data_IF_423533347830
#
_entry.id   IF_423533347830
#
_cell.length_a   1.000
_cell.length_b   1.000
_cell.length_c   1.000
_cell.angle_alpha   90.00
_cell.angle_beta   90.00
_cell.angle_gamma   90.00
#
_symmetry.space_group_name_H-M   'P 1'
#
loop_
_entity.id
_entity.type
_entity.pdbx_description
1 polymer ?
#
# COMPACT_ATOMS: atom_id res chain seq x y z
N UNK A 1 17.18 5.24 -18.11
CA UNK A 1 16.25 5.83 -17.52
C UNK A 1 15.25 5.53 -17.71
N UNK A 2 14.65 4.35 -16.98
CA UNK A 2 13.15 3.64 -16.80
C UNK A 2 13.07 3.35 -15.66
N UNK A 3 12.34 4.17 -14.78
CA UNK A 3 12.26 4.06 -13.55
C UNK A 3 10.86 3.91 -12.67
N UNK A 4 9.81 3.57 -13.74
CA UNK A 4 8.56 4.25 -13.73
C UNK A 4 7.14 2.25 -13.93
N UNK A 5 8.26 1.61 -15.28
CA UNK A 5 7.21 0.66 -15.68
C UNK A 5 7.74 -0.45 -16.19
N UNK A 6 8.09 -1.42 -15.15
CA UNK A 6 8.28 -2.79 -15.00
C UNK A 6 6.99 -3.79 -14.84
N UNK A 7 6.47 -4.06 -16.41
CA UNK A 7 5.02 -4.42 -15.45
C UNK A 7 4.99 -5.87 -14.74
N UNK A 8 6.61 -6.26 -15.22
CA UNK A 8 6.71 -7.86 -14.57
C UNK A 8 6.98 -7.47 -12.95
N UNK A 9 7.10 -6.41 -12.81
CA UNK A 9 7.32 -5.98 -10.82
C UNK A 9 5.53 -5.96 -10.42
N UNK A 10 4.93 -5.52 -11.46
CA UNK A 10 3.22 -4.99 -10.65
C UNK A 10 2.91 -6.45 -10.97
N UNK A 11 2.80 -7.27 -11.70
CA UNK A 11 2.00 -8.24 -12.05
C UNK A 11 2.87 -9.64 -10.66
N UNK A 12 4.49 -9.52 -10.13
CA UNK A 12 4.65 -10.06 -9.34
C UNK A 12 4.23 -9.66 -7.62
N UNK A 13 4.08 -8.27 -7.41
CA UNK A 13 3.33 -7.50 -6.59
C UNK A 13 1.52 -8.73 -6.42
N UNK A 14 1.05 -8.43 -7.50
CA UNK A 14 -0.90 -9.07 -7.62
C UNK A 14 -0.22 -10.37 -6.88
N UNK A 15 0.37 -11.34 -7.44
CA UNK A 15 0.83 -12.64 -7.50
C UNK A 15 1.11 -12.89 -6.16
N UNK A 16 1.90 -11.96 -5.64
CA UNK A 16 2.34 -12.16 -4.02
C UNK A 16 1.29 -11.59 -2.90
N UNK A 17 0.15 -10.78 -3.39
CA UNK A 17 -1.13 -10.39 -2.57
C UNK A 17 -2.25 -11.16 -3.01
N UNK A 18 -1.85 -12.40 -3.89
CA UNK A 18 -3.23 -13.62 -4.02
C UNK A 18 -4.22 -12.78 -4.95
N UNK A 19 -3.86 -11.89 -5.47
CA UNK A 19 -4.68 -11.31 -6.75
C UNK A 19 -4.20 -11.58 -8.00
N UNK A 20 -3.41 -12.52 -8.85
CA UNK A 20 -2.65 -12.19 -10.40
C UNK A 20 -3.81 -12.16 -11.09
N UNK A 21 -3.31 -11.34 -11.96
CA UNK A 21 -4.07 -10.63 -13.49
C UNK A 21 -4.53 -11.73 -13.95
N UNK A 22 -6.35 -11.49 -14.25
CA UNK A 22 -7.03 -11.95 -15.07
C UNK A 22 -7.09 -13.92 -14.59
N UNK A 23 -6.55 -13.75 -13.24
CA UNK A 23 -6.60 -15.44 -12.90
C UNK A 23 -7.76 -15.36 -10.94
N UNK A 24 -8.97 -15.09 -11.50
CA UNK A 24 -9.77 -14.72 -10.31
C UNK A 24 -9.74 -16.79 -9.63
N UNK A 25 -10.53 -17.24 -8.28
CA UNK A 25 -10.12 -17.89 -7.66
C UNK A 25 -11.27 -19.01 -8.74
N UNK A 26 -12.37 -17.87 -8.97
CA UNK A 26 -13.81 -18.55 -8.95
C UNK A 26 -15.42 -17.11 -9.48
N UNK A 27 -16.25 -17.99 -10.13
CA UNK A 27 -17.38 -16.82 -10.70
C UNK A 27 -17.31 -15.50 -9.65
N UNK A 28 -17.24 -15.54 -8.79
CA UNK A 28 -16.65 -14.44 -7.39
C UNK A 28 -16.19 -13.88 -7.40
N UNK A 29 -14.86 -13.87 -8.45
CA UNK A 29 -13.81 -13.17 -8.63
C UNK A 29 -12.86 -13.15 -6.82
N UNK A 30 -12.05 -12.16 -7.08
CA UNK A 30 -11.19 -12.14 -5.88
C UNK A 30 -12.25 -11.50 -4.52
N UNK A 31 -11.62 -12.02 -3.36
CA UNK A 31 -12.25 -11.39 -1.97
C UNK A 31 -12.04 -9.79 -1.67
N UNK A 32 -12.89 -9.22 -1.43
CA UNK A 32 -12.86 -8.04 -1.05
C UNK A 32 -12.93 -7.93 0.53
N UNK A 33 -13.03 -8.47 1.10
CA UNK A 33 -12.85 -9.10 2.78
C UNK A 33 -11.91 -8.75 3.35
N UNK A 34 -11.62 -8.27 4.71
CA UNK A 34 -10.58 -8.29 5.18
C UNK A 34 -9.92 -9.12 5.58
N UNK A 35 -10.39 -10.15 6.08
CA UNK A 35 -10.16 -11.69 6.57
C UNK A 35 -9.11 -12.47 5.48
N UNK A 36 -9.85 -12.22 4.29
CA UNK A 36 -9.21 -12.61 3.19
C UNK A 36 -7.65 -12.37 3.10
N UNK A 37 -7.13 -11.07 4.13
CA UNK A 37 -6.04 -10.83 3.64
C UNK A 37 -5.50 -10.28 5.11
N UNK A 38 -6.04 -10.41 5.78
CA UNK A 38 -5.53 -9.82 7.75
C UNK A 38 -4.68 -11.01 8.21
N UNK A 39 -4.56 -11.77 7.58
CA UNK A 39 -3.73 -12.77 8.15
C UNK A 39 -1.92 -12.28 8.51
N UNK A 40 -1.38 -12.90 9.55
CA UNK A 40 0.15 -12.21 9.81
C UNK A 40 0.96 -11.65 8.23
N UNK A 41 1.36 -13.27 7.95
CA UNK A 41 1.87 -13.57 6.43
C UNK A 41 1.14 -12.17 5.90
N UNK A 42 -0.09 -12.19 4.91
CA UNK A 42 -0.82 -10.90 4.31
C UNK A 42 -0.35 -10.12 4.57
N UNK A 43 -0.32 -9.64 5.95
CA UNK A 43 -0.07 -7.92 6.30
C UNK A 43 1.36 -8.11 6.27
N UNK A 44 2.03 -8.85 6.81
CA UNK A 44 3.87 -8.94 5.99
C UNK A 44 4.14 -8.15 4.99
N UNK A 45 3.66 -9.27 3.95
CA UNK A 45 3.81 -9.41 2.28
C UNK A 45 3.76 -7.83 2.09
N UNK A 46 2.05 -7.39 2.25
CA UNK A 46 1.37 -6.52 2.26
C UNK A 46 3.08 -4.97 2.45
N UNK A 47 3.20 -5.18 3.41
CA UNK A 47 4.08 -3.91 4.25
C UNK A 47 5.89 -4.37 3.48
N UNK A 48 5.88 -5.34 2.84
CA UNK A 48 7.35 -5.60 2.15
C UNK A 48 6.60 -4.91 0.58
N UNK A 49 5.37 -5.01 -0.02
CA UNK A 49 5.31 -4.67 -1.34
C UNK A 49 5.20 -3.12 -0.57
N UNK A 50 4.76 -2.47 0.05
CA UNK A 50 4.52 -1.06 0.20
C UNK A 50 5.83 -0.26 0.74
N UNK A 51 6.83 -0.99 1.24
CA UNK A 51 8.16 -0.22 1.12
C UNK A 51 8.93 -0.56 0.09
N UNK A 52 8.86 -1.58 -0.72
CA UNK A 52 9.72 -1.40 -2.29
C UNK A 52 8.77 -0.39 -3.02
N UNK A 53 7.42 -0.21 -2.74
CA UNK A 53 7.19 0.93 -3.96
C UNK A 53 7.41 2.41 -3.23
N UNK A 54 7.42 2.61 -1.97
CA UNK A 54 7.82 3.71 -1.40
C UNK A 54 9.52 4.23 -1.61
N UNK A 55 10.49 2.91 -1.90
CA UNK A 55 11.88 2.94 -2.11
C UNK A 55 11.55 3.74 -3.58
N UNK A 56 10.81 3.27 -4.43
CA UNK A 56 10.72 3.63 -5.95
C UNK A 56 10.32 4.94 -6.36
N UNK A 57 9.43 5.40 -5.23
CA UNK A 57 8.88 6.83 -5.89
C UNK A 57 10.15 7.61 -5.61
N UNK A 58 9.86 8.48 -6.46
CA UNK A 58 11.02 9.48 -7.01
C UNK A 58 10.87 10.46 -6.42
N UNK A 59 9.47 11.21 -6.20
CA UNK A 59 8.83 12.50 -6.09
C UNK A 59 7.51 11.78 -4.29
N UNK A 60 7.98 11.98 -3.36
CA UNK A 60 7.19 11.93 -2.14
C UNK A 60 7.32 12.82 -2.14
N UNK A 61 5.86 14.08 -1.89
CA UNK A 61 5.88 15.51 -1.49
C UNK A 61 5.67 15.39 0.03
N UNK A 62 5.15 16.34 0.55
CA UNK A 62 5.08 16.43 1.72
C UNK A 62 4.11 15.28 2.84
N UNK A 63 4.63 14.76 3.38
CA UNK A 63 4.04 13.70 4.16
C UNK A 63 2.38 14.20 4.31
N UNK A 64 1.95 15.03 4.85
CA UNK A 64 0.79 15.75 5.46
C UNK A 64 -0.10 15.89 4.17
N UNK A 65 0.49 16.66 3.50
CA UNK A 65 -0.22 16.75 2.18
C UNK A 65 -0.56 15.78 1.02
N UNK A 66 0.51 14.90 1.21
CA UNK A 66 -0.19 13.31 0.35
C UNK A 66 -1.06 12.62 1.32
N UNK A 67 -1.13 12.26 2.39
CA UNK A 67 -2.04 11.96 3.37
C UNK A 67 -3.03 12.55 3.35
N UNK A 68 -3.95 14.20 3.32
CA UNK A 68 -4.78 15.01 2.78
C UNK A 68 -5.24 14.87 1.44
N UNK A 69 -4.68 14.42 0.30
CA UNK A 69 -4.92 14.13 -0.60
C UNK A 69 -5.38 12.92 -1.31
N UNK A 70 -4.68 12.05 -0.67
CA UNK A 70 -4.83 10.53 -0.87
C UNK A 70 -6.30 9.66 0.02
N UNK A 71 -6.23 10.35 1.90
CA UNK A 71 -6.97 9.84 2.28
C UNK A 71 -8.32 10.87 2.83
N UNK A 72 -8.36 12.28 2.57
CA UNK A 72 -8.75 13.09 2.83
C UNK A 72 -9.15 13.51 4.58
N UNK A 73 -10.12 14.15 4.69
CA UNK A 73 -9.85 14.61 6.07
C UNK A 73 -10.41 13.59 7.43
N UNK A 74 -10.67 12.44 6.94
CA UNK A 74 -10.94 11.98 7.72
C UNK A 74 -9.83 10.54 8.49
N UNK A 75 -8.45 11.32 8.14
CA UNK A 75 -7.23 10.36 8.59
C UNK A 75 -7.30 10.18 10.30
N UNK A 76 -7.53 9.50 11.20
CA UNK A 76 -7.32 9.30 12.32
C UNK A 76 -6.43 9.88 13.45
N UNK A 77 -6.06 10.40 14.51
CA UNK A 77 -4.86 10.59 15.07
C UNK A 77 -3.98 9.87 15.32
N UNK A 78 -3.84 8.67 15.18
CA UNK A 78 -3.14 7.38 15.54
C UNK A 78 -1.99 7.29 14.12
N UNK A 79 -2.85 7.37 12.68
CA UNK A 79 -2.12 7.24 11.61
C UNK A 79 -1.19 8.59 10.79
N UNK A 80 -1.80 9.73 11.57
CA UNK A 80 -1.48 11.02 11.53
C UNK A 80 0.19 11.09 12.61
N UNK A 81 -0.22 10.40 13.56
CA UNK A 81 1.32 10.49 14.68
C UNK A 81 2.63 9.40 14.16
N UNK A 82 1.49 8.04 13.83
CA UNK A 82 2.51 7.07 13.31
C UNK A 82 3.40 8.13 11.79
N UNK A 83 2.60 8.41 11.08
CA UNK A 83 3.51 9.54 9.83
C UNK A 83 4.47 10.66 10.30
N UNK A 84 3.87 10.99 11.23
CA UNK A 84 5.34 12.27 12.04
C UNK A 84 6.09 11.39 12.48
N UNK A 85 5.84 10.52 12.99
CA UNK A 85 7.13 9.61 13.34
C UNK A 85 8.35 8.73 12.29
N UNK A 86 7.70 9.23 11.02
CA UNK A 86 8.78 8.16 10.48
C UNK A 86 10.01 9.35 9.75
N UNK A 87 10.85 8.38 10.13
CA UNK A 87 12.20 9.10 9.82
C UNK A 87 12.67 9.51 8.39
N UNK A 88 12.00 8.71 7.78
CA UNK A 88 11.70 9.31 6.01
C UNK A 88 10.77 9.29 5.61
N UNK A 89 10.99 10.09 4.48
CA UNK A 89 9.82 10.36 3.56
C UNK A 89 8.80 8.66 2.92
N UNK A 90 10.10 7.67 2.29
CA UNK A 90 9.61 6.54 2.71
C UNK A 90 9.59 5.97 3.44
N UNK A 91 9.19 6.27 4.47
CA UNK A 91 8.90 5.20 5.45
C UNK A 91 7.64 5.87 5.71
N UNK A 92 7.42 6.83 5.61
CA UNK A 92 6.31 7.97 5.96
C UNK A 92 4.97 7.38 4.52
N UNK A 93 5.46 7.47 3.50
CA UNK A 93 4.60 6.65 2.45
C UNK A 93 4.43 5.40 2.63
N UNK A 94 5.30 4.09 3.50
CA UNK A 94 4.77 2.61 3.10
C UNK A 94 3.99 2.94 4.36
N UNK A 95 3.87 3.62 5.58
CA UNK A 95 3.42 3.72 6.76
C UNK A 95 1.66 4.11 5.68
N UNK A 96 1.63 4.88 5.40
CA UNK A 96 0.22 5.72 4.49
C UNK A 96 -0.32 4.74 3.78
N UNK A 97 0.48 4.27 3.09
CA UNK A 97 0.14 2.70 2.31
C UNK A 97 -0.83 1.50 3.14
N UNK A 98 0.17 1.64 4.46
CA UNK A 98 -0.51 0.71 5.23
C UNK A 98 -1.19 0.99 6.33
N UNK A 99 -1.93 2.63 6.27
CA UNK A 99 -2.89 2.53 7.17
C UNK A 99 -4.55 2.15 6.96
N UNK A 100 -5.06 1.36 7.88
CA UNK A 100 -6.50 1.14 7.50
C UNK A 100 -7.44 2.18 6.82
N UNK A 101 -7.50 3.14 6.79
CA UNK A 101 -7.97 4.09 6.31
C UNK A 101 -7.55 4.03 4.56
N UNK A 102 -6.61 3.75 4.08
CA UNK A 102 -5.83 3.64 2.80
C UNK A 102 -6.39 2.21 2.63
N UNK A 103 -6.05 1.17 3.09
CA UNK A 103 -6.68 -0.43 2.70
C UNK A 103 -8.20 -0.41 2.47
N UNK A 104 -9.18 0.33 3.22
CA UNK A 104 -10.37 0.28 3.05
C UNK A 104 -11.15 0.92 1.55
N UNK A 105 -10.40 1.60 0.44
CA UNK A 105 -10.59 2.43 -0.36
C UNK A 105 -10.74 1.83 -1.13
#
# INVERSE_FOLDING_TARGET
PSTGNEPQRSLRWLRALGQPLWQPPGPNGFSDQTDAWASAEGLKTRLDIAWQAAKQANDIGDPDETLASLIGNSVSAETRQAISRAESKQQSLALLLMAPEFQRR
#
